data_IF_232694414451
#
_entry.id   IF_232694414451
#
_cell.length_a   1.000
_cell.length_b   1.000
_cell.length_c   1.000
_cell.angle_alpha   90.00
_cell.angle_beta   90.00
_cell.angle_gamma   90.00
#
_symmetry.space_group_name_H-M   'P 1'
#
loop_
_entity.id
_entity.type
_entity.pdbx_description
1 polymer ?
#
# COMPACT_ATOMS: atom_id res chain seq x y z
N UNK A 1 -7.76 -21.72 21.44
CA UNK A 1 -7.17 -21.18 20.17
C UNK A 1 -6.28 -22.43 20.32
N UNK A 2 -6.36 -23.59 19.37
CA UNK A 2 -5.59 -24.72 19.34
C UNK A 2 -4.35 -24.49 18.63
N UNK A 3 -3.45 -26.03 18.68
CA UNK A 3 -2.00 -25.89 18.36
C UNK A 3 -2.25 -25.54 16.99
N UNK A 4 -2.52 -25.27 16.04
CA UNK A 4 -3.08 -25.31 14.72
C UNK A 4 -2.11 -23.79 14.62
N UNK A 5 -3.36 -23.24 15.10
CA UNK A 5 -3.20 -21.71 14.77
C UNK A 5 -1.61 -21.31 15.31
N UNK A 6 -1.28 -21.91 16.39
CA UNK A 6 0.25 -21.76 17.05
C UNK A 6 1.30 -21.88 15.76
N UNK A 7 0.80 -22.68 15.39
CA UNK A 7 2.49 -23.51 14.43
C UNK A 7 2.13 -22.60 12.80
N UNK A 8 1.04 -22.25 12.46
CA UNK A 8 0.98 -21.60 11.21
C UNK A 8 -0.01 -20.18 11.35
N UNK A 9 0.12 -19.50 12.32
CA UNK A 9 -0.01 -17.85 12.35
C UNK A 9 1.60 -17.33 11.85
N UNK A 10 1.25 -16.63 11.17
CA UNK A 10 2.58 -15.33 10.76
C UNK A 10 2.73 -14.57 11.87
N UNK A 11 3.81 -14.20 12.33
CA UNK A 11 4.16 -13.87 12.82
C UNK A 11 4.14 -11.88 12.69
N UNK A 12 2.71 -11.59 13.52
CA UNK A 12 2.27 -9.86 12.75
C UNK A 12 3.71 -9.20 12.90
N UNK A 13 3.82 -8.44 12.22
CA UNK A 13 4.75 -7.26 12.26
C UNK A 13 3.78 -5.80 12.11
N UNK A 14 4.04 -5.47 12.84
CA UNK A 14 3.41 -3.99 13.40
C UNK A 14 3.76 -3.28 12.39
N UNK A 15 2.98 -2.47 11.06
CA UNK A 15 3.19 -1.64 10.04
C UNK A 15 3.98 -2.23 9.14
N UNK A 16 3.81 -3.20 8.93
CA UNK A 16 4.77 -4.05 7.92
C UNK A 16 3.55 -4.72 7.17
N UNK A 17 2.99 -5.15 7.84
CA UNK A 17 1.55 -6.19 7.28
C UNK A 17 0.79 -5.62 6.49
N UNK A 18 1.10 -5.80 4.84
CA UNK A 18 -0.16 -5.26 3.99
C UNK A 18 -1.61 -4.83 4.83
N UNK A 19 -2.32 -5.33 5.57
CA UNK A 19 -3.23 -5.43 5.99
C UNK A 19 -3.31 -4.19 7.36
N UNK A 20 -2.16 -3.76 7.72
CA UNK A 20 -2.13 -2.71 8.39
C UNK A 20 -2.06 -1.23 7.88
N UNK A 21 -2.95 -1.09 6.93
CA UNK A 21 -3.15 0.07 5.81
C UNK A 21 -4.22 0.81 6.63
N UNK A 22 -3.66 1.58 7.33
CA UNK A 22 -4.54 2.88 8.03
C UNK A 22 -5.61 4.02 6.88
N UNK A 23 -6.44 4.09 6.76
CA UNK A 23 -7.14 4.79 5.76
C UNK A 23 -6.42 6.35 6.76
N UNK A 24 -6.07 7.07 5.32
CA UNK A 24 -5.30 8.19 5.55
C UNK A 24 -6.45 9.40 5.15
N UNK A 25 -6.92 9.66 6.05
CA UNK A 25 -8.17 10.82 6.10
C UNK A 25 -7.80 12.31 5.24
N UNK A 26 -6.51 12.54 5.37
CA UNK A 26 -5.97 13.39 4.59
C UNK A 26 -5.90 13.60 3.28
N UNK A 27 -4.81 12.40 2.93
CA UNK A 27 -5.07 11.67 1.63
C UNK A 27 -6.42 11.54 0.76
N UNK A 28 -7.30 11.00 1.28
CA UNK A 28 -9.00 11.43 1.21
C UNK A 28 -9.09 12.34 0.90
N UNK A 29 -8.88 13.91 1.63
CA UNK A 29 -8.79 15.25 1.60
C UNK A 29 -8.64 15.81 0.38
N UNK A 30 -7.42 15.41 0.06
CA UNK A 30 -6.65 15.58 -1.08
C UNK A 30 -7.25 15.49 -2.58
N UNK A 31 -7.11 14.00 -2.42
CA UNK A 31 -8.06 13.26 -3.32
C UNK A 31 -9.36 13.99 -3.77
N UNK A 32 -10.19 14.36 -3.11
CA UNK A 32 -11.33 14.94 -3.50
C UNK A 32 -11.65 15.87 -3.69
N UNK A 33 -10.51 17.71 -3.12
CA UNK A 33 -9.94 18.56 -4.17
C UNK A 33 -9.77 18.50 -5.23
N UNK A 34 -9.15 17.27 -5.72
CA UNK A 34 -8.15 17.26 -6.64
C UNK A 34 -9.60 17.52 -8.01
N UNK A 35 -9.21 18.38 -9.16
CA UNK A 35 -9.99 18.32 -10.06
C UNK A 35 -10.02 16.71 -10.61
N UNK A 36 -11.32 16.32 -11.69
CA UNK A 36 -10.79 15.21 -12.33
C UNK A 36 -10.77 14.48 -13.08
N UNK A 37 -10.00 14.97 -13.94
CA UNK A 37 -9.41 15.67 -15.26
C UNK A 37 -7.71 15.13 -14.40
N UNK A 38 -7.04 15.69 -13.82
CA UNK A 38 -5.93 15.32 -12.98
C UNK A 38 -5.91 14.45 -12.38
N UNK A 39 -6.88 13.97 -11.78
CA UNK A 39 -7.08 12.64 -10.56
C UNK A 39 -6.76 11.25 -12.06
N UNK A 40 -7.34 11.24 -12.85
CA UNK A 40 -7.62 10.37 -14.22
C UNK A 40 -6.14 10.15 -14.89
N UNK A 41 -5.46 12.00 -15.03
CA UNK A 41 -3.60 11.58 -15.25
C UNK A 41 -3.08 11.03 -14.12
N UNK A 42 -3.16 11.50 -12.99
CA UNK A 42 -2.49 10.83 -11.89
C UNK A 42 -2.46 9.03 -11.79
N UNK A 43 -3.84 8.70 -12.31
CA UNK A 43 -4.58 6.93 -12.07
C UNK A 43 -3.72 6.54 -13.27
N UNK A 44 -3.60 7.18 -14.44
CA UNK A 44 -3.37 6.79 -15.93
C UNK A 44 -2.00 6.12 -15.79
N UNK A 45 -1.13 6.70 -14.89
CA UNK A 45 -0.14 6.08 -15.11
C UNK A 45 0.80 6.28 -15.90
N UNK A 46 1.12 7.45 -16.46
CA UNK A 46 2.77 7.59 -17.14
C UNK A 46 3.67 6.66 -16.35
N UNK A 47 3.92 5.46 -16.97
CA UNK A 47 5.38 4.72 -16.43
C UNK A 47 6.43 5.12 -16.35
N UNK A 48 6.27 6.20 -14.97
CA UNK A 48 8.06 6.19 -15.08
C UNK A 48 8.35 4.93 -14.09
N UNK A 49 8.64 4.03 -14.44
CA UNK A 49 9.82 2.66 -14.30
C UNK A 49 11.05 3.70 -13.37
N UNK A 50 10.81 3.80 -12.06
CA UNK A 50 11.71 4.07 -11.44
C UNK A 50 12.05 2.88 -10.43
N UNK A 51 13.14 2.29 -11.02
CA UNK A 51 13.94 1.14 -10.97
C UNK A 51 13.58 0.85 -9.64
N UNK A 52 13.25 -0.70 -9.80
CA UNK A 52 13.89 -1.82 -8.82
C UNK A 52 15.30 -1.90 -8.87
N UNK A 53 16.03 -1.12 -7.63
CA UNK A 53 17.36 -1.75 -7.98
C UNK A 53 17.56 -3.60 -7.87
N UNK A 54 17.92 -4.31 -8.80
CA UNK A 54 18.48 -5.91 -8.40
C UNK A 54 19.14 -5.74 -7.27
N UNK A 55 18.61 -6.30 -6.28
CA UNK A 55 19.70 -6.45 -5.23
C UNK A 55 19.88 -8.28 -5.38
N UNK A 56 20.83 -8.74 -6.44
CA UNK A 56 21.17 -9.66 -6.23
C UNK A 56 22.55 -9.40 -5.70
N UNK A 57 22.73 -10.46 -4.56
CA UNK A 57 23.60 -11.09 -3.77
C UNK A 57 23.36 -12.31 -3.29
#
# INVERSE_FOLDING_TARGET
MGRFVQQYARKARKGLDPNDRKYDRKLEGKMKRLAPAALSELLAGEDDAESRPDSEE
#
